data_IF_497102892780
#
_entry.id   IF_497102892780
#
_cell.length_a   1.000
_cell.length_b   1.000
_cell.length_c   1.000
_cell.angle_alpha   90.00
_cell.angle_beta   90.00
_cell.angle_gamma   90.00
#
_symmetry.space_group_name_H-M   'P 1'
#
loop_
_entity.id
_entity.type
_entity.pdbx_description
1 polymer ?
#
# COMPACT_ATOMS: atom_id res chain seq x y z
N UNK A 1 3.88 1.90 21.02
CA UNK A 1 3.94 1.39 19.45
C UNK A 1 4.83 0.18 19.27
N UNK A 2 4.92 -0.85 18.60
CA UNK A 2 6.10 -1.40 17.88
C UNK A 2 6.28 -1.99 17.14
N UNK A 3 6.72 -2.39 16.02
CA UNK A 3 6.42 -2.62 14.74
C UNK A 3 7.82 -3.39 14.33
N UNK A 4 7.44 -4.46 13.68
CA UNK A 4 8.63 -5.09 13.10
C UNK A 4 8.36 -6.27 12.01
N UNK A 5 8.99 -6.61 10.88
CA UNK A 5 8.69 -7.35 9.77
C UNK A 5 9.82 -8.07 9.33
N UNK A 6 9.69 -9.35 9.14
CA UNK A 6 10.81 -10.22 8.18
C UNK A 6 10.05 -10.82 6.99
N UNK A 7 10.45 -10.38 6.13
CA UNK A 7 9.73 -10.72 4.93
C UNK A 7 10.45 -12.39 3.96
N UNK A 8 9.93 -13.42 3.60
CA UNK A 8 10.66 -14.59 2.51
C UNK A 8 10.66 -13.56 1.38
N UNK A 9 11.75 -14.72 0.35
CA UNK A 9 11.96 -13.96 -0.70
C UNK A 9 10.61 -14.67 -1.44
N UNK A 10 10.39 -13.32 -2.44
CA UNK A 10 9.06 -13.86 -3.60
C UNK A 10 8.06 -13.18 -2.99
N UNK A 11 7.25 -13.10 -3.57
CA UNK A 11 5.99 -13.17 -3.67
C UNK A 11 5.22 -13.20 -2.11
N UNK A 12 4.44 -12.50 -1.57
CA UNK A 12 4.16 -12.96 0.03
C UNK A 12 3.16 -13.76 -0.18
N UNK A 13 3.12 -15.35 -0.12
CA UNK A 13 2.32 -15.92 0.44
C UNK A 13 0.87 -15.22 1.80
N UNK A 14 -0.46 -15.71 1.91
CA UNK A 14 -1.08 -15.47 3.23
C UNK A 14 -0.32 -16.20 4.14
N UNK A 15 -0.39 -14.73 4.93
CA UNK A 15 0.09 -15.32 6.36
C UNK A 15 -1.09 -16.60 7.41
N UNK A 16 -0.85 -17.32 8.09
CA UNK A 16 -1.49 -18.07 9.18
C UNK A 16 -2.14 -19.07 8.82
N UNK A 17 -1.67 -19.65 7.34
CA UNK A 17 -2.14 -21.41 7.04
C UNK A 17 -3.24 -21.25 6.43
N UNK A 18 -4.17 -22.68 6.29
CA UNK A 18 -5.65 -22.07 5.39
C UNK A 18 -6.66 -21.20 6.10
N UNK A 19 -7.17 -20.44 5.83
CA UNK A 19 -7.60 -18.74 6.21
C UNK A 19 -9.07 -19.28 5.08
N UNK A 20 -9.83 -19.83 4.89
CA UNK A 20 -10.71 -19.91 3.86
C UNK A 20 -11.76 -18.58 3.64
N UNK A 21 -11.90 -17.90 4.94
CA UNK A 21 -12.71 -16.68 5.17
C UNK A 21 -11.65 -15.54 4.96
N UNK A 22 -10.28 -15.17 4.72
CA UNK A 22 -9.88 -14.08 4.71
C UNK A 22 -9.28 -13.83 3.24
N UNK A 23 -9.89 -12.67 3.08
CA UNK A 23 -9.71 -11.88 1.56
C UNK A 23 -8.65 -12.33 1.04
N UNK A 24 -7.13 -11.86 1.56
CA UNK A 24 -5.85 -12.43 1.09
C UNK A 24 -5.63 -13.99 0.90
N UNK A 25 -5.85 -14.56 1.30
CA UNK A 25 -6.29 -15.92 1.49
C UNK A 25 -6.89 -16.54 -0.02
N UNK A 26 -8.20 -15.82 -0.19
CA UNK A 26 -9.29 -16.21 -1.22
C UNK A 26 -8.52 -15.72 -2.38
N UNK A 27 -8.16 -14.37 -2.63
CA UNK A 27 -7.31 -13.94 -3.64
C UNK A 27 -6.36 -14.72 -4.14
N UNK A 28 -5.47 -15.04 -2.81
CA UNK A 28 -4.15 -15.77 -3.39
C UNK A 28 -4.46 -17.10 -3.83
N UNK A 29 -4.79 -17.98 -3.30
CA UNK A 29 -5.21 -19.50 -3.42
C UNK A 29 -6.31 -19.69 -4.58
N UNK A 30 -7.35 -18.79 -5.21
CA UNK A 30 -8.58 -19.15 -5.32
C UNK A 30 -8.61 -18.44 -7.04
N UNK A 31 -7.34 -17.52 -7.02
CA UNK A 31 -7.20 -16.81 -8.36
C UNK A 31 -5.93 -16.56 -8.47
N UNK A 32 -5.38 -16.72 -7.85
CA UNK A 32 -4.11 -16.69 -8.17
C UNK A 32 -3.22 -15.50 -8.63
N UNK A 33 -4.41 -14.60 -8.04
CA UNK A 33 -3.63 -13.13 -7.54
C UNK A 33 -2.86 -12.59 -6.58
N UNK A 34 -1.39 -12.78 -7.10
CA UNK A 34 -0.82 -12.09 -6.27
C UNK A 34 -0.51 -10.73 -5.55
N UNK A 35 0.75 -9.51 -4.84
CA UNK A 35 0.38 -8.37 -4.62
C UNK A 35 0.42 -7.77 -6.00
N UNK A 36 1.37 -8.06 -6.41
CA UNK A 36 1.22 -7.40 -7.82
C UNK A 36 -0.06 -7.04 -9.13
N UNK A 37 -0.48 -8.37 -8.81
CA UNK A 37 -2.01 -8.26 -9.76
C UNK A 37 -2.93 -7.63 -9.38
N UNK A 38 -2.94 -7.63 -8.40
CA UNK A 38 -4.50 -6.88 -7.79
C UNK A 38 -3.86 -5.01 -7.56
N UNK A 39 -2.82 -4.71 -7.37
CA UNK A 39 -1.95 -3.24 -7.71
C UNK A 39 -2.20 -2.80 -9.21
N UNK A 40 -1.69 -3.89 -10.02
CA UNK A 40 -1.82 -3.63 -11.29
C UNK A 40 -3.20 -3.84 -12.32
N UNK A 41 -4.62 -4.23 -11.61
CA UNK A 41 -5.60 -4.00 -12.04
C UNK A 41 -6.35 -2.79 -11.30
N UNK A 42 -5.64 -2.35 -10.27
CA UNK A 42 -6.15 -1.12 -9.44
C UNK A 42 -5.62 0.18 -10.75
N UNK A 43 -4.22 0.21 -11.06
CA UNK A 43 -4.00 0.59 -11.89
C UNK A 43 -4.70 0.75 -13.09
N UNK A 44 -4.94 0.08 -13.98
CA UNK A 44 -5.19 -0.34 -15.39
C UNK A 44 -6.86 0.40 -15.20
N UNK A 45 -7.48 0.09 -13.82
CA UNK A 45 -8.43 0.67 -13.70
C UNK A 45 -9.11 2.82 -13.77
N UNK A 46 -7.27 3.24 -12.73
CA UNK A 46 -7.51 4.16 -12.61
C UNK A 46 -7.14 4.80 -14.00
N UNK A 47 -6.20 4.25 -15.31
CA UNK A 47 -5.99 4.61 -16.29
C UNK A 47 -7.27 4.90 -17.56
N UNK A 48 -8.03 3.86 -17.10
CA UNK A 48 -9.20 3.95 -17.67
C UNK A 48 -10.23 5.02 -17.48
N UNK A 49 -10.50 4.82 -16.08
CA UNK A 49 -11.46 6.49 -15.18
C UNK A 49 -10.98 7.69 -15.34
N UNK A 50 -9.78 7.71 -14.93
CA UNK A 50 -9.06 8.65 -14.63
C UNK A 50 -7.72 9.45 -15.64
N UNK A 51 -7.64 8.59 -17.00
CA UNK A 51 -6.34 8.87 -17.71
C UNK A 51 -5.35 9.36 -17.09
N UNK A 52 -4.95 8.20 -16.17
CA UNK A 52 -3.61 7.92 -15.70
C UNK A 52 -2.59 7.32 -16.65
N UNK A 53 -1.12 7.59 -16.90
CA UNK A 53 -0.43 7.38 -17.51
C UNK A 53 0.52 6.19 -16.79
N UNK A 54 1.94 5.34 -17.29
CA UNK A 54 2.80 4.81 -17.07
C UNK A 54 3.42 5.94 -16.68
N UNK A 55 3.74 7.09 -16.83
CA UNK A 55 4.50 8.33 -16.42
C UNK A 55 4.19 8.68 -14.92
N UNK A 56 2.94 8.69 -14.82
CA UNK A 56 2.34 9.41 -13.33
C UNK A 56 2.85 8.02 -12.66
N UNK A 57 3.09 7.30 -13.05
CA UNK A 57 3.19 6.20 -11.99
C UNK A 57 5.04 6.07 -11.71
N UNK A 58 5.59 6.10 -12.76
CA UNK A 58 7.10 6.43 -12.73
C UNK A 58 7.28 7.64 -12.02
N UNK A 59 6.85 9.13 -12.20
CA UNK A 59 6.22 10.05 -11.17
C UNK A 59 7.07 9.81 -9.63
N UNK A 60 6.34 8.99 -9.52
CA UNK A 60 6.29 7.99 -7.97
C UNK A 60 7.18 7.71 -7.81
N UNK A 61 7.86 6.80 -8.40
CA UNK A 61 9.36 6.24 -7.86
C UNK A 61 9.93 7.55 -8.15
N UNK A 62 10.41 8.21 -8.81
CA UNK A 62 10.98 9.11 -9.29
C UNK A 62 11.43 10.20 -7.47
N UNK A 63 9.84 10.94 -7.46
CA UNK A 63 9.67 11.54 -6.07
C UNK A 63 10.38 10.23 -4.48
N UNK A 64 9.94 9.00 -5.00
CA UNK A 64 10.32 8.70 -3.82
C UNK A 64 11.73 8.13 -3.57
N UNK A 65 12.26 7.93 -4.57
CA UNK A 65 14.13 7.54 -4.49
C UNK A 65 14.56 8.50 -4.01
N UNK A 66 14.05 9.85 -4.85
CA UNK A 66 14.76 11.15 -4.71
C UNK A 66 14.65 11.37 -3.17
N UNK A 67 13.65 10.99 -2.28
CA UNK A 67 13.84 11.31 -0.38
C UNK A 67 14.43 10.08 0.06
N UNK A 68 14.26 8.87 -0.66
CA UNK A 68 15.16 7.82 0.13
C UNK A 68 16.89 7.89 -0.59
N UNK A 69 17.33 9.18 -1.36
CA UNK A 69 18.87 9.38 -1.30
C UNK A 69 19.47 9.21 -0.13
N UNK A 70 19.30 10.03 0.77
CA UNK A 70 20.25 10.78 2.14
C UNK A 70 19.23 9.78 2.96
N UNK A 71 18.01 9.39 3.21
CA UNK A 71 17.98 8.64 4.26
C UNK A 71 18.82 7.08 4.35
N UNK A 72 19.46 6.91 5.53
CA UNK A 72 20.50 6.45 6.36
C UNK A 72 19.64 5.01 6.22
N UNK A 73 18.43 4.76 6.34
CA UNK A 73 17.22 3.91 6.78
C UNK A 73 16.76 3.18 5.36
N UNK A 74 16.93 4.32 4.75
CA UNK A 74 16.27 3.71 2.85
C UNK A 74 17.09 1.96 2.85
N UNK A 75 16.31 1.49 2.06
CA UNK A 75 17.23 -0.11 1.50
C UNK A 75 17.05 0.38 0.69
N UNK A 76 17.15 1.28 -0.77
CA UNK A 76 17.52 1.79 -1.83
C UNK A 76 18.03 3.84 -1.99
N UNK A 77 19.41 3.74 -1.82
CA UNK A 77 19.70 5.39 -1.58
C UNK A 77 20.45 5.61 -2.76
N UNK A 78 19.61 5.39 -4.14
CA UNK A 78 20.08 5.41 -5.63
C UNK A 78 18.75 6.19 -6.00
N UNK A 79 19.31 7.48 -6.78
CA UNK A 79 18.07 8.27 -7.34
C UNK A 79 17.84 7.11 -8.62
N UNK A 80 16.44 7.67 -9.49
CA UNK A 80 16.17 7.12 -10.65
C UNK A 80 15.20 7.76 -11.22
N UNK A 81 14.94 7.99 -12.34
CA UNK A 81 14.40 8.66 -13.11
C UNK A 81 13.29 7.69 -13.92
N UNK A 82 12.58 8.52 -14.86
CA UNK A 82 10.94 7.95 -15.68
C UNK A 82 11.96 7.32 -16.26
N UNK A 83 12.06 7.29 -17.06
CA UNK A 83 13.39 6.63 -17.83
C UNK A 83 13.68 5.20 -17.55
N UNK A 84 14.41 5.07 -15.94
CA UNK A 84 14.91 3.88 -15.72
C UNK A 84 13.32 2.95 -15.26
N UNK A 85 12.59 3.72 -14.87
CA UNK A 85 11.04 2.98 -14.74
C UNK A 85 10.26 2.30 -15.79
N UNK A 86 10.44 3.42 -17.01
CA UNK A 86 9.95 2.76 -18.25
C UNK A 86 10.55 1.81 -18.75
N UNK A 87 11.71 1.78 -18.51
CA UNK A 87 12.70 0.84 -19.16
C UNK A 87 12.90 -0.65 -17.90
N UNK A 88 12.16 -0.04 -16.79
CA UNK A 88 12.60 -1.67 -16.41
C UNK A 88 11.84 -2.47 -16.15
N UNK A 89 11.40 -4.19 -15.58
CA UNK A 89 10.57 -4.94 -16.36
C UNK A 89 9.49 -5.38 -16.36
N UNK A 90 8.38 -5.51 -16.32
CA UNK A 90 7.02 -5.34 -16.93
C UNK A 90 6.74 -6.46 -15.45
N UNK A 91 6.16 -6.38 -14.41
CA UNK A 91 6.10 -7.36 -13.23
C UNK A 91 4.65 -8.07 -13.66
N UNK A 92 3.73 -7.05 -13.64
CA UNK A 92 2.24 -7.38 -13.67
C UNK A 92 1.23 -5.82 -14.30
N UNK A 93 0.93 -6.05 -15.82
CA UNK A 93 0.94 -5.19 -16.58
C UNK A 93 -0.18 -4.44 -15.72
N UNK A 94 -0.05 -2.79 -15.74
CA UNK A 94 1.02 -2.38 -15.85
C UNK A 94 1.93 -1.81 -15.68
N UNK A 95 2.14 -2.05 -14.39
CA UNK A 95 3.36 -2.53 -13.63
C UNK A 95 4.71 -2.88 -13.51
N UNK A 96 5.99 -2.15 -13.50
CA UNK A 96 6.99 -2.19 -14.32
C UNK A 96 7.76 -2.80 -12.40
N UNK A 97 9.02 -3.55 -12.62
CA UNK A 97 9.81 -3.38 -11.33
C UNK A 97 10.05 -2.81 -10.43
N UNK A 98 10.72 -1.53 -11.34
CA UNK A 98 10.63 0.12 -10.55
C UNK A 98 9.31 0.54 -9.34
N UNK A 99 7.95 0.44 -10.06
CA UNK A 99 6.36 0.28 -9.12
C UNK A 99 6.23 -1.02 -8.17
N UNK A 100 7.37 -1.52 -8.14
CA UNK A 100 6.79 -2.80 -6.86
C UNK A 100 8.01 -2.33 -5.74
N UNK A 101 7.36 -2.43 -4.44
CA UNK A 101 7.61 -2.45 -3.28
C UNK A 101 8.96 -3.28 -2.99
N UNK A 102 10.06 -3.02 -2.53
CA UNK A 102 10.99 -3.96 -1.96
C UNK A 102 10.64 -4.80 -0.74
N UNK A 103 11.13 -5.83 -0.34
CA UNK A 103 10.79 -6.79 0.37
C UNK A 103 11.26 -6.77 1.50
N UNK A 104 11.42 -6.35 2.42
CA UNK A 104 12.76 -5.64 3.41
C UNK A 104 12.21 -6.30 5.04
N UNK A 105 13.67 -6.22 5.73
CA UNK A 105 13.16 -6.76 6.92
C UNK A 105 13.63 -5.34 7.93
N UNK A 106 12.95 -5.07 8.73
CA UNK A 106 13.29 -4.13 9.62
C UNK A 106 11.91 -3.96 10.86
N UNK A 107 12.56 -3.12 12.10
CA UNK A 107 11.69 -2.74 12.77
C UNK A 107 11.57 -1.30 13.06
N UNK A 108 10.47 -0.94 13.86
CA UNK A 108 10.40 0.39 14.22
C UNK A 108 9.18 0.64 15.71
N UNK A 109 10.00 1.94 16.09
CA UNK A 109 8.98 2.29 17.11
C UNK A 109 8.55 3.59 18.05
N UNK A 110 7.13 3.66 18.49
CA UNK A 110 6.65 5.17 18.15
C UNK A 110 6.09 5.30 20.36
N UNK A 111 6.82 5.90 20.97
CA UNK A 111 5.95 6.10 21.91
C UNK A 111 5.15 7.39 21.81
N UNK A 112 3.83 6.61 22.30
CA UNK A 112 2.89 8.50 22.31
C UNK A 112 2.40 8.21 23.68
N UNK A 113 1.80 9.46 24.13
CA UNK A 113 1.28 10.24 24.90
C UNK A 113 0.98 11.52 24.50
N UNK A 114 0.01 11.40 25.80
CA UNK A 114 -0.44 12.75 25.82
C UNK A 114 -0.34 13.98 26.01
N UNK A 115 -0.81 15.06 25.62
CA UNK A 115 0.51 16.41 25.97
C UNK A 115 0.40 16.54 27.65
N UNK A 116 -0.89 16.67 28.11
CA UNK A 116 -0.43 16.45 29.43
C UNK A 116 0.33 15.97 30.20
N UNK A 117 0.49 14.33 29.78
CA UNK A 117 1.21 13.69 30.52
C UNK A 117 2.87 13.96 30.32
N UNK A 118 3.04 14.40 29.20
CA UNK A 118 4.59 15.10 28.93
C UNK A 118 5.24 16.11 29.30
N UNK A 119 3.87 16.65 29.50
CA UNK A 119 4.59 18.60 30.12
C UNK A 119 4.89 18.05 32.14
N UNK A 120 3.78 17.06 32.15
CA UNK A 120 4.04 16.69 34.13
C UNK A 120 5.95 15.92 33.66
N UNK A 121 5.87 15.43 32.93
CA UNK A 121 6.79 14.04 33.09
C UNK A 121 8.07 14.69 32.79
N UNK A 122 7.79 15.30 31.51
CA UNK A 122 9.25 15.90 30.99
C UNK A 122 9.53 17.37 30.94
N UNK A 123 8.64 17.97 31.25
CA UNK A 123 8.94 19.45 31.67
C UNK A 123 8.25 20.36 30.47
N UNK A 124 8.52 19.99 29.36
CA UNK A 124 8.09 20.66 27.83
C UNK A 124 8.30 19.97 26.68
N UNK A 125 7.35 20.09 25.80
CA UNK A 125 6.68 19.51 24.82
C UNK A 125 7.30 19.86 23.70
N UNK A 126 8.83 20.81 24.01
CA UNK A 126 9.32 21.58 22.86
C UNK A 126 10.04 20.39 22.00
N UNK A 127 10.21 20.56 21.18
CA UNK A 127 11.00 19.35 19.80
C UNK A 127 10.40 18.48 19.89
N UNK A 128 8.73 18.14 20.33
CA UNK A 128 7.94 16.36 20.36
C UNK A 128 6.93 16.50 19.24
N UNK A 129 7.26 15.55 17.76
CA UNK A 129 6.17 15.96 17.42
C UNK A 129 4.58 15.61 17.87
N UNK A 130 3.58 16.57 17.59
CA UNK A 130 2.37 16.61 17.83
C UNK A 130 1.28 15.77 16.60
N UNK A 131 0.93 14.69 16.33
CA UNK A 131 -0.17 14.51 15.43
C UNK A 131 -1.47 15.49 15.75
N UNK A 132 -1.79 16.13 14.85
CA UNK A 132 -2.81 17.05 14.95
C UNK A 132 -4.55 16.69 14.34
N UNK A 133 -4.29 15.59 13.42
CA UNK A 133 -5.69 14.71 13.30
C UNK A 133 -5.44 13.44 12.85
N UNK A 134 -6.06 12.85 12.45
CA UNK A 134 -5.79 10.52 12.21
C UNK A 134 -7.26 10.53 11.71
N UNK A 135 -7.17 10.53 10.48
CA UNK A 135 -8.38 9.56 9.49
C UNK A 135 -8.26 8.06 9.67
N UNK A 136 -9.05 7.62 10.12
CA UNK A 136 -9.56 6.53 10.00
C UNK A 136 -10.71 6.10 8.80
N UNK A 137 -10.20 5.39 7.33
CA UNK A 137 -10.91 4.97 6.51
C UNK A 137 -11.00 3.44 6.86
N UNK A 138 -12.09 3.28 7.18
CA UNK A 138 -12.90 1.55 7.64
C UNK A 138 -13.29 1.74 6.64
N UNK A 139 -12.98 0.59 5.69
CA UNK A 139 -14.03 -0.35 4.35
C UNK A 139 -15.81 0.01 4.89
N UNK A 140 -16.12 0.61 4.09
CA UNK A 140 -17.80 0.69 4.34
C UNK A 140 -18.71 -0.42 3.74
N UNK A 141 -19.11 -0.94 4.38
CA UNK A 141 -20.03 -2.45 3.88
C UNK A 141 -21.63 -1.72 3.46
N UNK A 142 -22.17 -2.22 2.48
CA UNK A 142 -21.88 -2.80 1.76
C UNK A 142 -20.65 -2.35 0.59
N UNK A 143 -19.57 -3.00 -0.01
CA UNK A 143 -18.94 -2.27 -1.29
C UNK A 143 -19.87 -2.59 -2.56
N UNK A 144 -19.75 -1.97 -2.84
CA UNK A 144 -20.35 -1.93 -3.90
C UNK A 144 -19.73 -1.93 -5.57
N UNK A 145 -18.43 -1.18 -4.78
CA UNK A 145 -17.64 -1.44 -6.55
C UNK A 145 -16.81 -3.24 -5.94
N UNK A 146 -16.53 -4.02 -7.41
CA UNK A 146 -15.91 -5.09 -7.04
C UNK A 146 -14.56 -4.89 -6.76
N UNK A 147 -13.75 -4.47 -5.51
CA UNK A 147 -12.32 -4.64 -5.12
C UNK A 147 -11.93 -6.20 -5.03
N UNK A 148 -10.84 -6.69 -5.42
CA UNK A 148 -10.00 -7.90 -4.98
C UNK A 148 -9.97 -8.40 -3.31
N UNK A 149 -10.57 -9.36 -3.02
CA UNK A 149 -10.89 -10.69 -3.89
C UNK A 149 -12.95 -10.67 -4.18
N UNK A 150 -13.37 -9.60 -3.73
CA UNK A 150 -14.62 -9.33 -4.24
C UNK A 150 -14.91 -9.81 -5.32
N UNK A 151 -14.24 -9.44 -6.20
CA UNK A 151 -14.90 -10.33 -7.86
C UNK A 151 -16.08 -11.26 -7.79
N UNK A 152 -16.04 -12.13 -6.98
CA UNK A 152 -17.22 -12.96 -6.91
C UNK A 152 -18.39 -12.71 -6.02
N UNK A 153 -18.62 -11.61 -5.30
CA UNK A 153 -19.27 -11.07 -4.71
C UNK A 153 -19.81 -9.63 -4.91
N UNK A 154 -20.69 -9.69 -6.42
CA UNK A 154 -21.51 -8.21 -6.80
C UNK A 154 -22.49 -8.15 -5.93
N UNK A 155 -22.43 -7.46 -5.02
CA UNK A 155 -23.45 -6.71 -3.92
C UNK A 155 -24.61 -6.26 -4.55
N UNK A 156 -24.29 -5.81 -6.10
CA UNK A 156 -25.56 -5.48 -6.88
C UNK A 156 -26.91 -6.67 -7.25
N UNK A 157 -25.68 -7.90 -7.59
CA UNK A 157 -27.21 -9.24 -7.19
C UNK A 157 -28.28 -9.04 -6.48
N UNK A 158 -28.11 -8.69 -5.26
CA UNK A 158 -28.90 -8.07 -4.33
C UNK A 158 -29.62 -7.04 -3.97
N UNK A 159 -28.38 -6.07 -4.20
CA UNK A 159 -29.02 -4.20 -3.68
C UNK A 159 -28.72 -3.53 -4.96
N UNK A 160 -29.47 -2.50 -4.95
CA UNK A 160 -28.72 -1.87 -6.20
C UNK A 160 -27.54 -0.75 -6.13
N UNK A 161 -26.74 -0.54 -7.02
CA UNK A 161 -26.30 -0.01 -6.78
C UNK A 161 -26.34 1.94 -6.92
N UNK A 162 -25.17 2.56 -6.28
CA UNK A 162 -25.80 4.07 -5.53
C UNK A 162 -25.72 4.73 -7.02
N UNK A 163 -26.69 5.61 -6.81
CA UNK A 163 -26.27 6.89 -7.93
C UNK A 163 -25.06 7.54 -8.15
N UNK A 164 -24.46 7.38 -9.34
CA UNK A 164 -22.88 7.89 -9.92
C UNK A 164 -23.80 9.56 -9.79
N UNK A 165 -22.73 10.21 -8.90
CA UNK A 165 -22.81 12.02 -9.41
C UNK A 165 -21.67 12.14 -10.02
#
# INVERSE_FOLDING_TARGET
>A
VIGADTTPKGFFAPVGGERRNDPDWQRFHLIGATNTVYFALLARRRMDLYGATLQDFANVKVKNARHGLNNPYARYRKEATVDDVLASPVVSDPLRLLDICATSDGAAAVIVASKAFTEKHLGSTAGVPSVRAVSLQSPQYPQHLPELPDIATDSTAVIPGPQRV
#
